data_IF_872818407442
#
_entry.id   IF_872818407442
#
_cell.length_a   1.000
_cell.length_b   1.000
_cell.length_c   1.000
_cell.angle_alpha   90.00
_cell.angle_beta   90.00
_cell.angle_gamma   90.00
#
_symmetry.space_group_name_H-M   'P 1'
#
loop_
_entity.id
_entity.type
_entity.pdbx_description
1 polymer ?
#
# COMPACT_ATOMS: atom_id res chain seq x y z
N UNK A 1 40.59 -11.12 0.61
CA UNK A 1 39.54 -10.62 -1.07
C UNK A 1 38.70 -10.51 -0.84
N UNK A 2 38.17 -11.98 -1.05
CA UNK A 2 37.11 -12.64 -1.02
C UNK A 2 36.17 -12.66 0.05
N UNK A 3 36.42 -12.22 1.34
CA UNK A 3 35.42 -11.82 2.29
C UNK A 3 35.13 -10.48 2.49
N UNK A 4 35.51 -9.74 2.12
CA UNK A 4 35.45 -8.28 1.81
C UNK A 4 34.31 -7.67 0.60
N UNK A 5 34.20 -8.44 -0.10
CA UNK A 5 33.63 -8.48 -1.17
C UNK A 5 32.08 -8.96 -0.90
N UNK A 6 31.92 -10.42 -0.12
CA UNK A 6 30.53 -10.67 0.51
C UNK A 6 30.20 -9.81 1.20
N UNK A 7 31.31 -8.62 2.01
CA UNK A 7 30.49 -7.86 3.60
C UNK A 7 29.76 -6.95 2.56
N UNK A 8 30.45 -6.29 1.93
CA UNK A 8 30.11 -4.84 1.06
C UNK A 8 28.65 -5.63 0.55
N UNK A 9 28.54 -6.51 -0.52
CA UNK A 9 27.43 -6.94 -0.88
C UNK A 9 26.18 -7.36 -0.36
N UNK A 10 26.71 -8.05 1.33
CA UNK A 10 25.87 -7.80 2.58
C UNK A 10 24.85 -6.24 2.54
N UNK A 11 25.87 -5.41 2.90
CA UNK A 11 25.81 -4.31 3.54
C UNK A 11 24.49 -3.37 2.52
N UNK A 12 24.60 -3.47 1.07
CA UNK A 12 24.35 -2.49 -0.24
C UNK A 12 23.13 -3.77 -0.16
N UNK A 13 22.71 -4.68 0.00
CA UNK A 13 21.34 -5.27 -0.24
C UNK A 13 21.08 -5.42 1.48
N UNK A 14 21.39 -5.01 2.39
CA UNK A 14 20.59 -4.46 3.82
C UNK A 14 19.96 -3.26 3.36
N UNK A 15 20.82 -2.36 2.54
CA UNK A 15 20.31 -0.74 2.59
C UNK A 15 19.26 -1.01 1.10
N UNK A 16 19.14 -1.48 0.57
CA UNK A 16 18.59 -1.79 -0.68
C UNK A 16 17.24 -2.16 0.13
N UNK A 17 16.97 -3.04 1.14
CA UNK A 17 15.93 -3.60 1.71
C UNK A 17 15.42 -2.55 2.56
N UNK A 18 16.36 -2.24 3.27
CA UNK A 18 15.37 -0.68 4.34
C UNK A 18 14.74 0.13 3.02
N UNK A 19 15.62 0.66 2.21
CA UNK A 19 14.64 1.69 1.40
C UNK A 19 13.67 1.19 0.57
N UNK A 20 13.68 -0.17 0.35
CA UNK A 20 12.22 -0.95 -0.18
C UNK A 20 11.28 -0.81 0.83
N UNK A 21 11.60 -1.08 2.27
CA UNK A 21 10.64 -1.16 3.01
C UNK A 21 9.63 0.70 3.49
N UNK A 22 10.53 1.88 3.40
CA UNK A 22 10.44 3.35 2.93
C UNK A 22 9.72 3.41 1.94
N UNK A 23 9.58 2.97 1.02
CA UNK A 23 9.31 3.01 -0.43
C UNK A 23 7.73 2.43 0.12
N UNK A 24 7.60 1.37 0.39
CA UNK A 24 6.18 0.66 0.72
C UNK A 24 5.59 1.31 1.71
N UNK A 25 6.21 1.65 2.94
CA UNK A 25 5.69 2.69 3.63
C UNK A 25 4.62 3.73 2.99
N UNK A 26 5.71 4.60 2.43
CA UNK A 26 4.74 5.94 1.47
C UNK A 26 3.93 5.56 0.76
N UNK A 27 3.87 3.96 -0.15
CA UNK A 27 2.58 3.66 -0.75
C UNK A 27 1.66 3.33 -0.74
N UNK A 28 1.88 2.63 1.02
CA UNK A 28 0.37 2.56 1.84
C UNK A 28 0.07 3.49 2.39
N UNK A 29 0.88 4.63 3.25
CA UNK A 29 0.59 5.79 2.84
C UNK A 29 -0.52 6.98 2.03
N UNK A 30 0.35 7.25 1.02
CA UNK A 30 -0.17 7.62 -0.49
C UNK A 30 -1.81 6.36 -0.89
N UNK A 31 -1.83 5.45 -0.77
CA UNK A 31 -3.03 4.43 -1.11
C UNK A 31 -3.88 4.81 0.27
N UNK A 32 -3.83 5.34 1.38
CA UNK A 32 -4.84 5.99 2.50
C UNK A 32 -5.85 7.09 2.02
N UNK A 33 -5.08 8.44 1.63
CA UNK A 33 -5.35 9.37 0.41
C UNK A 33 -5.69 8.92 -0.35
N UNK A 34 -5.07 8.37 -1.25
CA UNK A 34 -5.72 8.09 -2.07
C UNK A 34 -7.66 7.42 -2.46
N UNK A 35 -7.67 5.96 -1.41
CA UNK A 35 -9.11 5.61 -0.93
C UNK A 35 -9.88 6.29 -0.37
N UNK A 36 -9.54 7.20 0.24
CA UNK A 36 -10.53 8.38 1.15
C UNK A 36 -10.64 8.93 -0.29
N UNK A 37 -10.15 9.69 -0.95
CA UNK A 37 -10.58 10.68 -1.92
C UNK A 37 -11.49 10.17 -2.92
N UNK A 38 -11.05 8.65 -3.56
CA UNK A 38 -12.04 8.02 -4.27
C UNK A 38 -13.31 7.62 -3.60
N UNK A 39 -13.45 7.51 -1.78
CA UNK A 39 -14.62 7.20 -1.77
C UNK A 39 -15.52 8.30 -1.28
N UNK A 40 -14.59 9.75 -1.54
CA UNK A 40 -15.03 11.20 -0.97
C UNK A 40 -15.38 11.70 -2.62
N UNK A 41 -15.27 11.43 -3.63
CA UNK A 41 -15.38 11.40 -5.09
C UNK A 41 -17.07 10.59 -4.94
N UNK A 42 -16.88 9.33 -4.68
CA UNK A 42 -17.87 8.08 -4.97
C UNK A 42 -18.86 8.39 -4.24
N UNK A 43 -19.21 9.08 -3.38
CA UNK A 43 -20.35 9.65 -2.43
C UNK A 43 -20.96 11.02 -2.80
N UNK A 44 -20.03 11.88 -3.26
CA UNK A 44 -20.68 13.28 -3.78
C UNK A 44 -20.97 12.80 -5.64
N UNK A 45 -21.01 11.42 -5.77
CA UNK A 45 -21.71 10.49 -6.92
C UNK A 45 -22.58 10.01 -6.43
N UNK A 46 -23.37 10.42 -5.68
CA UNK A 46 -24.66 9.65 -5.72
C UNK A 46 -25.69 9.88 -7.13
N UNK A 47 -25.40 9.82 -8.18
CA UNK A 47 -26.36 9.72 -9.10
C UNK A 47 -26.52 8.19 -9.14
N UNK A 48 -27.96 8.10 -10.05
CA UNK A 48 -28.25 7.24 -9.77
C UNK A 48 -27.93 6.83 -11.33
N UNK A 49 -27.54 5.48 -11.64
CA UNK A 49 -27.35 5.04 -13.12
C UNK A 49 -28.38 3.91 -13.50
N UNK A 50 -28.73 3.93 -14.63
CA UNK A 50 -29.30 2.76 -14.81
C UNK A 50 -28.93 1.36 -14.79
N UNK A 51 -29.02 0.26 -14.63
CA UNK A 51 -28.14 -0.65 -14.18
C UNK A 51 -27.87 -1.26 -16.00
N UNK A 52 -26.65 -1.63 -16.63
CA UNK A 52 -26.52 -2.08 -17.82
C UNK A 52 -27.44 -3.32 -18.32
N UNK A 53 -27.93 -4.16 -17.55
CA UNK A 53 -28.64 -5.25 -17.89
C UNK A 53 -30.10 -5.29 -18.17
N UNK A 54 -30.52 -4.95 -17.24
CA UNK A 54 -32.23 -4.78 -16.88
C UNK A 54 -32.72 -3.06 -16.81
N UNK A 55 -31.67 -2.10 -17.44
CA UNK A 55 -32.10 -0.42 -17.20
C UNK A 55 -32.71 -0.18 -15.91
N UNK A 56 -32.90 -0.52 -15.05
CA UNK A 56 -33.19 -0.34 -13.19
C UNK A 56 -32.48 0.41 -12.72
N UNK A 57 -32.71 1.30 -11.81
CA UNK A 57 -32.24 2.62 -11.80
C UNK A 57 -31.18 1.78 -10.23
N UNK A 58 -29.91 1.96 -10.72
CA UNK A 58 -29.19 1.96 -9.10
C UNK A 58 -28.26 2.99 -9.18
N UNK A 59 -28.12 2.56 -7.26
CA UNK A 59 -26.93 3.26 -7.19
C UNK A 59 -25.70 2.96 -7.68
N UNK A 60 -24.72 4.06 -8.05
CA UNK A 60 -23.45 3.87 -8.70
C UNK A 60 -22.25 2.69 -7.53
N UNK A 61 -22.94 2.78 -6.44
CA UNK A 61 -22.09 2.58 -5.52
C UNK A 61 -23.18 0.91 -5.21
N UNK A 62 -23.82 0.37 -6.10
CA UNK A 62 -24.42 -1.26 -6.12
C UNK A 62 -23.33 -2.17 -6.62
N UNK A 63 -23.09 -3.16 -5.72
CA UNK A 63 -22.18 -4.08 -5.68
C UNK A 63 -23.42 -5.26 -6.76
N UNK A 64 -24.50 -5.26 -6.69
CA UNK A 64 -25.10 -6.06 -7.10
C UNK A 64 -26.60 -5.39 -7.14
N UNK A 65 -26.95 -5.32 -8.73
CA UNK A 65 -28.74 -4.43 -9.05
C UNK A 65 -29.36 -5.76 -8.40
N UNK A 66 -30.59 -4.81 -7.76
CA UNK A 66 -31.58 -5.86 -6.86
C UNK A 66 -32.87 -6.46 -7.77
N UNK A 67 -32.88 -5.67 -9.05
CA UNK A 67 -33.68 -6.51 -9.65
C UNK A 67 -33.51 -7.42 -10.44
N UNK A 68 -32.20 -7.15 -11.16
CA UNK A 68 -31.44 -8.67 -11.97
C UNK A 68 -30.44 -9.47 -11.63
N UNK A 69 -29.81 -9.10 -10.41
CA UNK A 69 -28.58 -9.56 -10.22
C UNK A 69 -27.16 -9.61 -10.30
N UNK A 70 -27.39 -8.89 -11.83
CA UNK A 70 -26.03 -7.73 -11.97
C UNK A 70 -25.02 -7.90 -10.99
N UNK A 71 -23.48 -8.11 -11.36
CA UNK A 71 -22.99 -8.07 -10.47
C UNK A 71 -21.71 -7.31 -11.03
N UNK A 72 -21.46 -5.79 -9.82
CA UNK A 72 -20.75 -4.96 -10.39
C UNK A 72 -19.29 -4.70 -10.22
N UNK A 73 -19.11 -5.95 -9.01
CA UNK A 73 -18.12 -6.39 -8.68
C UNK A 73 -16.11 -5.37 -8.60
N UNK A 74 -16.85 -4.86 -7.39
CA UNK A 74 -15.16 -3.80 -7.06
C UNK A 74 -14.54 -4.86 -6.19
N UNK A 75 -13.26 -5.67 -7.53
CA UNK A 75 -12.55 -5.91 -6.71
C UNK A 75 -11.80 -5.59 -5.09
N UNK A 76 -12.24 -6.00 -4.22
CA UNK A 76 -11.71 -5.42 -2.91
C UNK A 76 -10.46 -6.56 -2.55
N UNK A 77 -8.94 -5.72 -3.47
CA UNK A 77 -7.71 -5.82 -3.20
C UNK A 77 -7.10 -5.17 -2.00
N UNK A 78 -6.05 -5.78 -1.26
CA UNK A 78 -5.59 -5.05 -0.14
C UNK A 78 -5.51 -3.34 -0.44
N UNK A 79 -4.89 -3.07 -1.35
CA UNK A 79 -4.97 -1.78 -2.09
C UNK A 79 -5.99 -0.88 -1.89
N UNK A 80 -7.43 -1.28 -1.91
CA UNK A 80 -8.20 -0.85 -1.90
C UNK A 80 -8.76 -0.64 -0.27
N UNK A 81 -8.49 -1.44 0.87
CA UNK A 81 -8.73 -0.98 2.10
C UNK A 81 -7.74 0.17 2.62
N UNK A 82 -8.66 1.15 3.14
CA UNK A 82 -8.27 2.30 3.67
C UNK A 82 -7.33 1.94 5.21
N UNK A 83 -7.87 1.68 6.17
CA UNK A 83 -7.06 0.36 7.24
C UNK A 83 -6.13 -0.28 6.80
N UNK A 84 -6.00 -0.95 5.86
CA UNK A 84 -5.27 -1.96 5.61
C UNK A 84 -3.81 -1.33 4.65
N UNK A 85 -4.07 -0.25 3.97
CA UNK A 85 -3.24 0.83 3.56
C UNK A 85 -2.31 1.65 5.09
N UNK A 86 -3.13 1.67 5.95
CA UNK A 86 -2.59 2.83 6.88
C UNK A 86 -1.99 1.57 7.91
N UNK A 87 -2.31 0.38 8.54
CA UNK A 87 -1.57 -0.29 8.85
C UNK A 87 -0.05 -0.93 8.08
N UNK A 88 -0.54 -1.08 6.94
CA UNK A 88 0.97 -1.05 6.24
C UNK A 88 2.17 0.01 6.17
N UNK A 89 1.63 0.78 6.01
CA UNK A 89 2.08 1.79 5.73
C UNK A 89 2.91 2.41 6.99
N UNK A 90 2.11 2.13 8.50
CA UNK A 90 2.92 2.71 9.38
C UNK A 90 3.84 2.03 10.10
N UNK A 91 3.47 0.25 9.74
CA UNK A 91 4.24 -0.92 10.62
C UNK A 91 5.50 -0.62 9.28
N UNK A 92 5.50 -0.77 8.17
CA UNK A 92 6.69 -0.69 7.18
C UNK A 92 7.67 0.44 7.48
N UNK A 93 6.88 2.08 7.76
CA UNK A 93 7.99 2.78 8.68
C UNK A 93 8.29 2.86 9.53
N UNK A 94 7.89 2.19 10.66
CA UNK A 94 8.07 1.46 11.93
C UNK A 94 9.91 0.69 11.74
N UNK A 95 8.91 -0.72 11.17
CA UNK A 95 10.52 -1.51 10.48
C UNK A 95 11.20 -0.50 10.36
N UNK A 96 11.05 0.06 9.10
CA UNK A 96 12.42 0.59 8.05
C UNK A 96 12.73 1.76 9.32
N UNK A 97 12.83 2.47 10.16
CA UNK A 97 13.59 3.12 11.10
C UNK A 97 14.20 2.31 11.68
N UNK A 98 13.83 1.21 12.27
CA UNK A 98 14.44 0.03 13.13
C UNK A 98 15.74 -0.43 12.67
N UNK A 99 15.08 -1.21 11.16
CA UNK A 99 16.52 -1.78 10.47
C UNK A 99 17.62 -0.53 10.19
N UNK A 100 16.85 0.94 10.06
CA UNK A 100 18.26 1.68 9.98
C UNK A 100 18.81 2.27 11.34
N UNK A 101 18.26 2.05 12.07
CA UNK A 101 19.04 2.18 13.51
C UNK A 101 20.77 1.08 13.66
N UNK A 102 20.10 -0.07 13.45
CA UNK A 102 20.61 -1.07 13.35
C UNK A 102 21.79 -1.45 12.37
N UNK A 103 21.36 -0.98 11.11
CA UNK A 103 22.60 -0.51 10.01
C UNK A 103 23.53 0.18 10.39
N UNK A 104 22.76 1.36 10.73
CA UNK A 104 23.78 3.04 11.55
C UNK A 104 25.08 2.12 11.98
N UNK A 105 24.17 1.33 13.23
CA UNK A 105 25.10 0.76 14.25
C UNK A 105 26.37 -0.39 13.78
N UNK A 106 25.71 -0.99 13.30
CA UNK A 106 27.21 -1.90 11.92
C UNK A 106 27.93 -0.59 11.09
N UNK A 107 26.92 -0.26 10.39
CA UNK A 107 27.91 0.93 9.64
C UNK A 107 29.15 1.59 10.64
N UNK A 108 28.94 1.50 11.50
CA UNK A 108 30.20 2.59 12.38
C UNK A 108 30.91 1.46 13.19
N UNK A 109 30.43 0.21 13.25
CA UNK A 109 31.61 -0.76 13.70
C UNK A 109 32.64 -0.87 12.78
N UNK A 110 31.62 -0.85 11.38
CA UNK A 110 33.35 -1.57 10.28
C UNK A 110 33.83 -0.46 9.77
N UNK A 111 33.56 1.40 10.49
CA UNK A 111 34.10 2.07 9.86
C UNK A 111 35.61 2.12 10.90
N UNK A 112 35.42 1.73 11.81
CA UNK A 112 36.38 2.28 12.91
C UNK A 112 37.29 1.29 13.19
N UNK A 113 37.34 -0.37 12.66
CA UNK A 113 38.03 -1.37 12.23
C UNK A 113 38.60 -1.46 10.76
#
# INVERSE_FOLDING_TARGET
MIHNISEIFGMVFFAGLIIALFVLGLMGIAGVFLNIYRRLIGLRSKKIEPCRSCGHPISRSAIICPNCGEHYGQGSGFSNSIIGCFILGFVCIGIGFYALSEFLETFETFRFK
#
